data_IF_447053951073
#
_entry.id   IF_447053951073
#
_cell.length_a   1.000
_cell.length_b   1.000
_cell.length_c   1.000
_cell.angle_alpha   90.00
_cell.angle_beta   90.00
_cell.angle_gamma   90.00
#
_symmetry.space_group_name_H-M   'P 1'
#
loop_
_entity.id
_entity.type
_entity.pdbx_description
1 polymer ?
#
# COMPACT_ATOMS: atom_id res chain seq x y z
N UNK A 1 -2.33 1.95 -1.02
CA UNK A 1 -0.99 3.12 -0.86
C UNK A 1 -0.65 3.66 -1.76
N UNK A 2 -0.43 4.97 -2.36
CA UNK A 2 -0.15 5.42 -3.56
C UNK A 2 0.54 6.58 -3.04
N UNK A 3 2.16 6.94 -4.05
CA UNK A 3 2.60 8.24 -3.74
C UNK A 3 2.73 8.93 -2.31
N UNK A 4 2.03 9.90 -2.20
CA UNK A 4 1.57 10.73 -1.09
C UNK A 4 0.74 10.09 -0.29
N UNK A 5 0.00 9.22 -0.60
CA UNK A 5 -1.69 8.90 0.05
C UNK A 5 -2.45 9.90 0.38
N UNK A 6 -2.47 10.95 -0.61
CA UNK A 6 -3.34 12.01 -0.34
C UNK A 6 -4.56 11.68 -1.44
N UNK A 7 -5.00 10.54 -2.07
CA UNK A 7 -5.67 10.31 -3.53
C UNK A 7 -7.41 9.72 -3.17
N UNK A 8 -7.57 9.66 -1.65
CA UNK A 8 -8.79 9.11 -1.64
C UNK A 8 -9.81 10.53 -1.46
N UNK A 9 -10.96 10.55 -2.40
CA UNK A 9 -12.16 11.41 -1.72
C UNK A 9 -12.56 11.69 -0.45
N UNK A 10 -12.58 12.14 0.39
CA UNK A 10 -12.75 11.78 1.57
C UNK A 10 -14.26 12.07 1.50
N UNK A 11 -14.90 12.74 0.61
CA UNK A 11 -16.50 12.73 0.61
C UNK A 11 -17.14 11.48 -0.15
N UNK A 12 -16.57 10.71 -0.95
CA UNK A 12 -17.26 9.28 -1.37
C UNK A 12 -16.71 8.64 -0.30
N UNK A 13 -16.41 8.55 0.72
CA UNK A 13 -15.73 7.05 1.59
C UNK A 13 -17.09 6.58 2.73
N UNK A 14 -17.24 5.93 2.18
CA UNK A 14 -18.49 4.98 3.18
C UNK A 14 -17.87 5.91 4.77
N UNK A 15 -19.17 6.27 5.53
CA UNK A 15 -19.16 7.31 6.07
C UNK A 15 -18.55 6.82 7.78
N UNK A 16 -18.24 5.13 7.79
CA UNK A 16 -18.15 4.43 8.44
C UNK A 16 -16.51 3.69 8.35
N UNK A 17 -15.71 4.61 7.39
CA UNK A 17 -14.64 4.14 7.33
C UNK A 17 -13.79 5.22 7.75
N UNK A 18 -12.35 4.48 8.91
CA UNK A 18 -11.55 5.60 9.55
C UNK A 18 -10.28 5.19 8.39
N UNK A 19 -9.58 6.46 8.33
CA UNK A 19 -8.49 6.94 7.00
C UNK A 19 -7.64 7.03 7.40
N UNK A 20 -5.93 6.67 6.98
CA UNK A 20 -4.68 7.37 7.22
C UNK A 20 -4.37 7.76 6.14
N UNK A 21 -3.89 8.92 6.31
CA UNK A 21 -3.65 9.73 4.85
C UNK A 21 -2.26 10.07 4.91
N UNK A 22 -1.65 10.94 3.69
CA UNK A 22 -0.20 11.39 4.26
C UNK A 22 0.57 10.82 4.23
N UNK A 23 2.35 11.25 3.83
CA UNK A 23 3.24 10.73 3.70
C UNK A 23 4.32 11.89 4.30
N UNK A 24 5.59 11.37 5.12
CA UNK A 24 5.31 9.98 6.19
C UNK A 24 3.63 10.11 6.80
N UNK A 25 3.29 8.69 6.89
CA UNK A 25 2.40 8.11 7.56
C UNK A 25 2.21 8.54 9.14
N UNK A 26 1.62 8.96 9.76
CA UNK A 26 1.56 8.92 10.95
C UNK A 26 -0.09 9.23 11.03
N UNK A 27 0.50 7.41 11.98
CA UNK A 27 -0.60 6.66 12.15
C UNK A 27 -0.29 6.25 13.89
N UNK A 28 -1.93 6.59 14.32
CA UNK A 28 -2.06 6.51 15.36
C UNK A 28 -2.29 5.25 15.67
N UNK A 29 -1.50 4.71 16.82
CA UNK A 29 -1.63 3.56 17.20
C UNK A 29 -2.66 2.69 17.49
N UNK A 30 -3.57 3.27 17.76
CA UNK A 30 -5.58 2.66 17.54
C UNK A 30 -5.82 2.72 15.97
N UNK A 31 -5.31 3.06 15.00
CA UNK A 31 -5.55 2.96 13.58
C UNK A 31 -4.78 2.20 12.81
N UNK A 32 -3.60 1.88 13.92
CA UNK A 32 -2.37 0.69 13.14
C UNK A 32 -3.25 -0.38 13.07
N UNK A 33 -2.23 -1.50 12.04
CA UNK A 33 -2.61 -2.85 11.61
C UNK A 33 -1.86 -3.99 12.97
N UNK A 34 -2.68 -4.08 13.16
CA UNK A 34 -2.39 -5.48 14.87
C UNK A 34 -3.09 -6.58 14.51
N UNK A 35 -2.94 -7.59 15.73
CA UNK A 35 -3.86 -8.67 15.44
C UNK A 35 -5.44 -8.82 16.01
N UNK A 36 -6.07 -7.09 16.18
CA UNK A 36 -7.46 -7.93 16.35
C UNK A 36 -8.18 -7.25 15.12
N UNK A 37 -7.41 -7.10 14.07
CA UNK A 37 -8.41 -7.21 12.36
C UNK A 37 -8.41 -8.81 12.30
N UNK A 38 -10.04 -8.80 11.78
CA UNK A 38 -10.10 -10.64 11.28
C UNK A 38 -9.83 -10.92 9.42
N UNK A 39 -9.16 -9.58 8.85
CA UNK A 39 -8.47 -10.23 7.51
C UNK A 39 -7.88 -8.21 6.97
N UNK A 40 -7.26 -8.50 5.94
CA UNK A 40 -6.85 -7.32 5.42
C UNK A 40 -6.94 -7.54 3.77
N UNK A 41 -7.45 -6.50 3.02
CA UNK A 41 -7.46 -6.40 1.69
C UNK A 41 -6.24 -5.85 0.64
N UNK A 42 -5.92 -5.52 -0.26
CA UNK A 42 -5.01 -5.24 -0.63
C UNK A 42 -5.71 -4.63 -2.00
N UNK A 43 -6.03 -3.27 -2.10
CA UNK A 43 -6.99 -2.70 -3.08
C UNK A 43 -6.08 -1.88 -4.22
N UNK A 44 -5.81 -2.11 -5.65
CA UNK A 44 -5.19 -1.41 -6.53
C UNK A 44 -3.83 -1.76 -6.11
N UNK A 45 -3.37 -2.53 -6.00
CA UNK A 45 -2.03 -3.19 -5.85
C UNK A 45 -1.83 -3.98 -7.58
N UNK A 46 -0.36 -3.66 -7.76
CA UNK A 46 0.30 -3.93 -9.36
C UNK A 46 1.18 -4.55 -9.23
N UNK A 47 1.67 -5.09 -10.35
CA UNK A 47 2.29 -6.46 -10.12
C UNK A 47 3.78 -5.70 -9.52
N UNK A 48 4.97 -6.43 -8.83
CA UNK A 48 6.26 -5.92 -8.67
C UNK A 48 7.30 -5.53 -9.92
N UNK A 49 8.46 -4.68 -9.55
CA UNK A 49 9.32 -4.50 -10.83
C UNK A 49 9.98 -5.76 -11.64
N UNK A 50 10.26 -5.35 -12.84
CA UNK A 50 10.85 -6.73 -13.73
C UNK A 50 9.44 -7.33 -14.28
N UNK A 51 8.32 -7.55 -13.66
CA UNK A 51 7.55 -8.58 -13.94
C UNK A 51 6.99 -8.11 -15.58
N UNK A 52 7.39 -8.48 -16.45
CA UNK A 52 7.33 -8.63 -18.17
C UNK A 52 5.97 -8.64 -18.13
N UNK A 53 5.48 -7.43 -19.23
CA UNK A 53 4.01 -7.41 -19.97
C UNK A 53 2.91 -7.21 -18.68
N UNK A 54 3.34 -6.92 -17.34
CA UNK A 54 2.36 -5.90 -16.70
C UNK A 54 2.43 -4.88 -16.71
N UNK A 55 1.08 -4.07 -15.99
CA UNK A 55 0.74 -2.63 -16.14
C UNK A 55 1.19 -2.32 -14.82
N UNK A 56 2.11 -1.19 -15.58
CA UNK A 56 3.46 -0.25 -14.50
C UNK A 56 3.79 -0.83 -13.70
N UNK A 57 4.59 -2.15 -13.79
CA UNK A 57 5.43 -3.10 -12.68
C UNK A 57 6.67 -1.84 -11.92
N UNK A 58 6.37 -1.50 -10.66
CA UNK A 58 7.39 -1.26 -10.17
C UNK A 58 7.30 -1.76 -8.43
N UNK A 59 8.31 -1.72 -7.81
CA UNK A 59 8.16 -1.74 -6.23
C UNK A 59 8.85 -1.10 -5.40
N UNK A 60 8.16 -0.15 -4.84
CA UNK A 60 8.57 0.87 -3.51
C UNK A 60 8.20 2.10 -4.74
N UNK A 61 9.68 2.07 -5.07
CA UNK A 61 10.23 3.15 -5.80
C UNK A 61 10.65 2.80 -7.35
N UNK A 62 10.31 3.85 -8.35
CA UNK A 62 11.03 3.27 -9.91
C UNK A 62 11.82 2.83 -10.27
N UNK A 63 12.99 3.25 -9.41
CA UNK A 63 14.54 2.37 -9.87
C UNK A 63 14.85 1.40 -9.02
N UNK A 64 13.70 0.55 -8.15
CA UNK A 64 14.01 -0.77 -7.28
C UNK A 64 13.57 -1.69 -8.01
N UNK A 65 14.27 -2.78 -8.61
CA UNK A 65 14.20 -3.74 -9.32
C UNK A 65 14.08 -4.87 -8.82
N UNK A 66 14.37 -5.46 -7.24
CA UNK A 66 14.02 -6.44 -6.56
C UNK A 66 13.97 -5.80 -5.34
N UNK A 67 12.97 -7.03 -4.26
CA UNK A 67 13.34 -6.40 -3.25
C UNK A 67 12.96 -7.81 -2.34
N UNK A 68 14.12 -8.34 -1.68
CA UNK A 68 14.08 -9.89 -1.13
C UNK A 68 14.25 -9.82 0.69
N UNK A 69 13.41 -10.63 0.67
CA UNK A 69 12.38 -10.68 2.58
C UNK A 69 13.19 -12.05 2.74
N UNK A 70 14.51 -12.19 3.71
CA UNK A 70 14.50 -13.33 3.91
C UNK A 70 15.26 -14.51 2.88
N UNK A 71 15.98 -13.49 1.54
CA UNK A 71 16.12 -14.38 0.42
C UNK A 71 14.70 -14.74 -0.38
N UNK A 72 13.75 -14.49 -0.17
CA UNK A 72 11.90 -14.90 -0.92
C UNK A 72 12.18 -13.30 -1.69
N UNK A 73 11.65 -13.44 -3.05
CA UNK A 73 11.77 -11.95 -3.92
C UNK A 73 10.22 -11.74 -3.82
N UNK A 74 9.85 -10.24 -3.32
CA UNK A 74 8.84 -9.73 -2.96
C UNK A 74 8.55 -8.40 -3.49
N UNK A 75 7.28 -8.03 -3.87
CA UNK A 75 6.75 -6.76 -4.15
C UNK A 75 5.46 -6.40 -4.27
#
# INVERSE_FOLDING_TARGET
>A
MHYYGLNVILNELHPRAKIIMGNPHVVPPELGLNGSYQGMMMVGYHAMAETKGALLPHTYALDMKSLYLNGVLMG
#
